data_IF_772582497094
#
_entry.id   IF_772582497094
#
_cell.length_a   1.000
_cell.length_b   1.000
_cell.length_c   1.000
_cell.angle_alpha   90.00
_cell.angle_beta   90.00
_cell.angle_gamma   90.00
#
_symmetry.space_group_name_H-M   'P 1'
#
loop_
_entity.id
_entity.type
_entity.pdbx_description
1 polymer ?
#
# COMPACT_ATOMS: atom_id res chain seq x y z
N UNK A 1 18.17 13.08 0.65
CA UNK A 1 17.55 11.40 0.46
C UNK A 1 16.71 11.81 -0.53
N UNK A 2 16.69 11.17 -1.62
CA UNK A 2 15.60 10.58 -2.50
C UNK A 2 14.76 9.55 -2.30
N UNK A 3 13.28 10.42 -1.61
CA UNK A 3 12.35 9.14 -1.40
C UNK A 3 11.55 8.96 -2.64
N UNK A 4 10.81 7.58 -2.66
CA UNK A 4 10.26 6.72 -3.69
C UNK A 4 8.79 5.44 -3.15
N UNK A 5 7.77 6.46 -3.67
CA UNK A 5 6.65 5.76 -3.33
C UNK A 5 5.99 5.11 -4.91
N UNK A 6 5.38 3.97 -4.63
CA UNK A 6 5.58 2.95 -5.75
C UNK A 6 3.87 3.13 -5.61
N UNK A 7 3.35 3.97 -6.37
CA UNK A 7 1.99 4.30 -6.44
C UNK A 7 0.75 3.02 -7.37
N UNK A 8 0.15 2.71 -6.54
CA UNK A 8 -1.14 1.65 -6.99
C UNK A 8 -1.79 1.56 -8.42
N UNK A 9 -1.64 2.79 -8.66
CA UNK A 9 -2.41 3.32 -9.69
C UNK A 9 -1.62 3.27 -11.30
N UNK A 10 -0.06 2.39 -10.64
CA UNK A 10 1.11 2.72 -12.07
C UNK A 10 1.72 4.05 -11.79
N UNK A 11 1.35 5.04 -11.13
CA UNK A 11 2.18 5.93 -10.90
C UNK A 11 3.09 5.37 -10.05
N UNK A 12 4.84 5.99 -10.41
CA UNK A 12 5.73 6.47 -9.06
C UNK A 12 5.79 7.65 -8.66
N UNK A 13 5.81 7.99 -7.60
CA UNK A 13 6.02 9.96 -7.03
C UNK A 13 7.87 9.72 -6.43
N UNK A 14 8.26 10.16 -6.57
CA UNK A 14 9.59 10.67 -5.68
C UNK A 14 9.67 12.17 -5.55
N UNK A 15 10.12 12.12 -4.84
CA UNK A 15 10.58 13.37 -3.81
C UNK A 15 12.05 13.93 -3.11
N UNK A 16 12.78 14.59 -3.16
CA UNK A 16 14.06 14.90 -2.97
C UNK A 16 14.14 15.54 -2.01
N UNK A 17 14.08 15.18 -0.29
CA UNK A 17 13.99 15.65 0.63
C UNK A 17 15.78 15.90 1.20
N UNK A 18 16.01 17.72 1.16
CA UNK A 18 17.39 18.23 1.30
C UNK A 18 17.27 18.84 2.36
N UNK A 19 18.46 19.82 3.28
CA UNK A 19 17.94 20.50 4.31
C UNK A 19 17.33 21.81 3.78
N UNK A 20 17.30 22.41 2.69
CA UNK A 20 16.69 23.15 2.48
C UNK A 20 15.00 23.28 1.55
N UNK A 21 14.65 21.86 2.32
CA UNK A 21 12.82 21.73 2.14
C UNK A 21 13.08 20.83 0.76
N UNK A 22 11.20 20.39 0.31
CA UNK A 22 11.50 19.60 -0.94
C UNK A 22 12.39 19.68 -2.28
N UNK A 23 12.71 19.30 -3.00
CA UNK A 23 13.33 19.48 -3.97
C UNK A 23 12.81 18.41 -5.34
N UNK A 24 12.92 19.11 -6.52
CA UNK A 24 12.47 17.98 -7.54
C UNK A 24 11.31 16.83 -7.73
N UNK A 25 10.67 16.91 -7.06
CA UNK A 25 9.21 16.87 -7.08
C UNK A 25 9.46 15.56 -8.74
N UNK A 26 9.07 14.77 -9.27
CA UNK A 26 8.81 14.06 -10.30
C UNK A 26 8.25 12.84 -10.03
N UNK A 27 7.40 12.77 -11.14
CA UNK A 27 6.52 11.52 -11.17
C UNK A 27 6.51 11.20 -12.48
N UNK A 28 6.00 9.72 -12.72
CA UNK A 28 5.99 8.74 -13.85
C UNK A 28 4.96 7.88 -13.81
N UNK A 29 3.98 8.36 -15.37
CA UNK A 29 2.38 7.54 -15.22
C UNK A 29 2.63 6.60 -16.72
N UNK A 30 2.25 5.26 -16.12
CA UNK A 30 2.13 4.43 -17.34
C UNK A 30 1.15 4.12 -17.95
N UNK A 31 0.59 5.47 -18.67
CA UNK A 31 -0.59 5.23 -19.53
C UNK A 31 -1.32 3.98 -20.27
N UNK A 32 0.05 4.12 -21.64
CA UNK A 32 0.17 3.32 -22.31
C UNK A 32 0.27 1.78 -21.74
N UNK A 33 0.81 1.33 -20.41
CA UNK A 33 0.28 0.42 -20.37
C UNK A 33 -1.09 -0.26 -19.81
N UNK A 34 -1.41 1.22 -19.22
CA UNK A 34 -3.17 0.57 -18.64
C UNK A 34 -3.90 0.63 -20.00
N UNK A 35 -3.70 1.41 -20.80
CA UNK A 35 -5.07 0.82 -22.55
C UNK A 35 -4.50 -0.36 -22.81
N UNK A 36 -3.24 -0.65 -23.06
CA UNK A 36 -2.49 -2.19 -23.57
C UNK A 36 -2.93 -3.20 -22.76
N UNK A 37 -2.86 -3.18 -21.71
CA UNK A 37 -3.43 -4.05 -20.40
C UNK A 37 -5.14 -4.11 -20.56
N UNK A 38 -5.74 -2.98 -20.42
CA UNK A 38 -7.22 -3.08 -20.71
C UNK A 38 -7.64 -3.71 -22.04
N UNK A 39 -7.08 -3.63 -23.44
CA UNK A 39 -7.25 -4.43 -24.33
C UNK A 39 -7.03 -5.69 -24.27
N UNK A 40 -5.96 -5.89 -23.95
CA UNK A 40 -5.69 -7.52 -23.51
C UNK A 40 -7.13 -8.19 -22.29
N UNK A 41 -6.92 -7.51 -21.28
CA UNK A 41 -7.95 -7.76 -20.34
C UNK A 41 -9.72 -7.86 -20.98
N UNK A 42 -9.71 -7.12 -21.50
CA UNK A 42 -10.94 -6.79 -22.80
C UNK A 42 -10.90 -8.32 -23.82
N UNK A 43 -9.94 -8.46 -24.85
CA UNK A 43 -9.97 -9.56 -25.14
C UNK A 43 -9.68 -11.22 -24.68
N UNK A 44 -9.42 -11.21 -23.40
CA UNK A 44 -9.82 -12.24 -22.40
C UNK A 44 -10.57 -12.64 -22.04
N UNK A 45 -11.28 -11.39 -21.86
CA UNK A 45 -13.16 -11.38 -21.15
C UNK A 45 -13.79 -11.82 -22.41
N UNK A 46 -13.54 -11.62 -23.78
CA UNK A 46 -14.45 -12.20 -25.02
C UNK A 46 -14.23 -13.65 -25.20
N UNK A 47 -12.98 -13.81 -25.29
CA UNK A 47 -12.54 -15.34 -25.49
C UNK A 47 -12.81 -16.24 -23.69
N UNK A 48 -13.39 -16.01 -22.76
CA UNK A 48 -13.84 -16.62 -21.95
C UNK A 48 -15.33 -17.23 -22.28
N UNK A 49 -15.89 -15.79 -22.82
CA UNK A 49 -17.19 -16.20 -23.50
C UNK A 49 -17.37 -16.72 -24.20
N UNK A 50 -17.07 -17.07 -25.48
CA UNK A 50 -16.86 -17.79 -26.62
C UNK A 50 -16.41 -19.40 -25.93
N UNK A 51 -15.47 -19.32 -25.33
CA UNK A 51 -15.00 -20.88 -24.30
C UNK A 51 -16.44 -21.62 -24.03
N UNK A 52 -17.57 -20.83 -23.00
CA UNK A 52 -18.27 -20.94 -21.88
C UNK A 52 -19.41 -21.20 -23.25
N UNK A 53 -19.64 -20.41 -24.14
CA UNK A 53 -20.46 -20.83 -25.40
C UNK A 53 -20.59 -22.19 -26.15
N UNK A 54 -19.31 -22.37 -26.49
CA UNK A 54 -18.95 -23.37 -27.02
C UNK A 54 -19.18 -24.38 -26.06
N UNK A 55 -18.66 -24.87 -24.68
CA UNK A 55 -18.75 -25.45 -23.82
C UNK A 55 -19.97 -25.75 -23.24
N UNK A 56 -21.00 -24.95 -23.11
CA UNK A 56 -22.23 -25.18 -23.11
C UNK A 56 -23.01 -26.23 -24.32
N UNK A 57 -22.42 -25.93 -25.77
CA UNK A 57 -23.40 -26.52 -27.04
C UNK A 57 -22.25 -27.45 -27.14
N UNK A 58 -21.48 -28.40 -26.31
CA UNK A 58 -20.80 -29.40 -26.64
C UNK A 58 -19.37 -29.20 -27.76
N UNK A 59 -19.03 -28.25 -28.25
CA UNK A 59 -18.19 -27.82 -28.78
C UNK A 59 -16.75 -28.01 -28.45
N UNK A 60 -16.09 -28.34 -29.69
CA UNK A 60 -14.59 -27.77 -29.35
C UNK A 60 -13.95 -26.07 -28.87
N UNK A 61 -13.43 -26.10 -27.98
CA UNK A 61 -12.58 -25.20 -27.70
C UNK A 61 -10.76 -25.17 -27.52
N UNK A 62 -10.42 -25.49 -28.25
CA UNK A 62 -8.78 -25.88 -27.83
C UNK A 62 -8.25 -24.69 -28.27
N UNK A 63 -8.82 -24.58 -29.66
CA UNK A 63 -8.39 -23.31 -30.53
C UNK A 63 -8.75 -21.96 -29.61
N UNK A 64 -9.42 -22.07 -28.70
CA UNK A 64 -9.85 -20.76 -27.91
C UNK A 64 -9.23 -20.56 -26.92
N UNK A 65 -8.47 -22.15 -26.08
CA UNK A 65 -7.83 -22.29 -25.43
C UNK A 65 -6.24 -21.26 -25.74
N UNK A 66 -5.64 -21.86 -26.82
CA UNK A 66 -4.87 -21.50 -27.25
C UNK A 66 -4.59 -20.05 -27.45
N UNK A 67 -5.60 -19.34 -27.71
CA UNK A 67 -5.94 -17.79 -28.11
C UNK A 67 -5.47 -17.39 -26.54
N UNK A 68 -6.58 -17.87 -25.34
CA UNK A 68 -6.28 -17.21 -23.65
C UNK A 68 -4.52 -17.75 -23.43
N UNK A 69 -4.24 -18.53 -23.81
CA UNK A 69 -2.58 -19.05 -23.37
C UNK A 69 -1.60 -17.98 -24.19
N UNK A 70 -2.07 -17.68 -25.47
CA UNK A 70 -0.97 -16.10 -26.53
C UNK A 70 -1.58 -14.99 -25.66
N UNK A 71 -2.91 -14.90 -24.87
CA UNK A 71 -3.30 -13.65 -24.28
C UNK A 71 -2.77 -13.77 -23.14
N UNK A 72 -2.31 -14.82 -22.68
CA UNK A 72 -1.68 -14.20 -20.87
C UNK A 72 -0.07 -14.00 -21.25
N UNK A 73 0.78 -14.60 -22.12
CA UNK A 73 1.73 -14.67 -22.33
C UNK A 73 2.01 -12.76 -23.19
N UNK A 74 0.78 -12.41 -23.86
CA UNK A 74 0.97 -11.37 -24.33
C UNK A 74 0.97 -10.27 -23.47
N UNK A 75 0.44 -10.00 -22.29
CA UNK A 75 -0.25 -9.66 -21.28
C UNK A 75 0.78 -9.39 -20.39
N UNK A 76 1.34 -10.86 -20.18
CA UNK A 76 3.06 -10.59 -19.54
C UNK A 76 4.03 -9.73 -20.14
N UNK A 77 4.21 -10.24 -21.07
CA UNK A 77 5.04 -9.02 -21.53
C UNK A 77 4.96 -7.80 -21.83
N UNK A 78 3.73 -7.37 -22.13
CA UNK A 78 3.51 -5.72 -21.62
C UNK A 78 3.30 -5.53 -20.27
N UNK A 79 3.39 -6.38 -19.29
CA UNK A 79 3.67 -6.21 -18.56
C UNK A 79 5.34 -6.01 -17.68
N UNK A 80 5.96 -6.91 -18.38
CA UNK A 80 7.49 -6.89 -18.33
C UNK A 80 7.97 -5.75 -19.01
N UNK A 81 8.09 -5.00 -20.49
CA UNK A 81 8.57 -4.24 -20.95
C UNK A 81 8.20 -3.25 -20.36
N UNK A 82 6.73 -2.89 -19.84
CA UNK A 82 6.63 -1.25 -19.48
C UNK A 82 7.61 -0.98 -18.19
N UNK A 83 7.90 -2.37 -17.16
CA UNK A 83 8.14 -2.43 -15.69
C UNK A 83 9.91 -2.24 -16.25
N UNK A 84 9.78 -2.65 -17.59
CA UNK A 84 11.73 -2.40 -17.25
C UNK A 84 12.32 -1.09 -18.20
N UNK A 85 11.23 -0.75 -18.89
CA UNK A 85 11.29 1.04 -19.06
C UNK A 85 11.13 2.22 -17.85
N UNK A 86 10.18 1.99 -16.75
CA UNK A 86 10.30 2.64 -16.05
C UNK A 86 11.35 2.67 -15.32
N UNK A 87 11.62 1.02 -14.52
CA UNK A 87 13.17 1.33 -14.19
C UNK A 87 13.95 1.59 -14.68
N UNK A 88 14.71 1.99 -16.10
CA UNK A 88 15.27 2.60 -16.92
C UNK A 88 15.09 4.07 -16.45
N UNK A 89 13.54 4.90 -16.86
CA UNK A 89 13.94 6.24 -16.71
C UNK A 89 14.00 6.75 -15.31
N UNK A 90 13.77 5.65 -13.92
CA UNK A 90 14.03 5.90 -12.86
C UNK A 90 15.75 5.61 -12.40
N UNK A 91 16.22 4.77 -13.01
CA UNK A 91 17.51 4.12 -12.63
C UNK A 91 18.51 6.06 -13.20
N UNK A 92 17.97 5.98 -14.70
CA UNK A 92 19.06 7.16 -15.02
C UNK A 92 18.90 8.50 -14.39
N UNK A 93 17.50 8.69 -14.09
CA UNK A 93 16.93 9.80 -12.91
C UNK A 93 17.67 9.78 -11.55
N UNK A 94 18.45 8.78 -11.25
CA UNK A 94 19.00 8.14 -9.68
C UNK A 94 20.19 8.70 -9.78
N UNK A 95 21.19 8.16 -11.21
CA UNK A 95 22.39 8.38 -11.48
C UNK A 95 22.84 9.90 -11.82
N UNK A 96 21.29 10.82 -12.51
CA UNK A 96 21.44 11.97 -13.16
C UNK A 96 21.68 12.62 -11.65
N UNK A 97 20.76 12.34 -10.62
CA UNK A 97 20.99 13.28 -9.32
C UNK A 97 22.25 12.77 -8.69
N UNK A 98 22.91 11.99 -8.22
CA UNK A 98 23.72 11.18 -7.85
C UNK A 98 25.47 11.76 -8.43
N UNK A 99 25.25 12.31 -8.98
CA UNK A 99 26.58 13.00 -10.08
C UNK A 99 27.30 14.23 -9.67
N UNK A 100 26.13 15.14 -8.66
CA UNK A 100 25.97 16.38 -8.25
C UNK A 100 25.97 15.81 -6.67
N UNK A 101 25.17 14.83 -5.84
CA UNK A 101 24.78 15.14 -4.65
C UNK A 101 25.30 14.03 -4.10
N UNK A 102 25.62 13.57 -2.57
CA UNK A 102 25.40 12.58 -1.83
C UNK A 102 24.01 11.88 -1.83
N UNK A 103 23.17 10.76 -2.54
CA UNK A 103 22.35 10.01 -2.90
C UNK A 103 22.04 9.04 -2.27
N UNK A 104 21.84 9.04 -1.05
CA UNK A 104 20.62 7.58 -0.57
C UNK A 104 19.00 7.89 -1.17
N UNK A 105 18.75 6.48 -1.50
CA UNK A 105 17.11 6.25 -2.26
C UNK A 105 15.86 5.35 -0.89
N UNK A 106 15.20 5.84 -1.02
CA UNK A 106 14.12 5.52 0.00
C UNK A 106 12.98 4.61 -1.04
N UNK A 107 12.96 3.55 -1.47
CA UNK A 107 11.96 2.80 -1.70
C UNK A 107 11.23 2.13 -1.05
N UNK A 108 9.63 2.75 -1.00
CA UNK A 108 8.08 2.36 -0.65
C UNK A 108 8.26 0.53 -0.82
N UNK A 109 7.81 -0.04 0.22
CA UNK A 109 7.18 -1.04 -0.16
C UNK A 109 5.77 -1.42 0.26
N UNK A 110 4.95 -2.04 -0.03
CA UNK A 110 3.52 -2.14 -0.19
C UNK A 110 3.26 -3.64 -0.12
N UNK A 111 3.95 -3.92 1.40
CA UNK A 111 3.39 -5.42 2.09
C UNK A 111 2.41 -5.85 2.42
N UNK A 112 1.47 -6.78 2.05
CA UNK A 112 0.17 -7.24 2.10
C UNK A 112 -1.09 -6.42 1.58
N UNK A 113 -0.87 -6.17 0.93
CA UNK A 113 -1.66 -5.78 -0.28
C UNK A 113 -2.41 -6.72 -1.07
N UNK A 114 -1.32 -7.67 -1.67
CA UNK A 114 -2.73 -8.39 -2.72
C UNK A 114 -3.50 -9.88 -1.40
N UNK A 115 -3.16 -9.67 0.17
CA UNK A 115 -3.99 -10.57 0.73
C UNK A 115 -5.70 -9.58 0.70
N UNK A 116 -5.14 -8.43 1.02
CA UNK A 116 -6.26 -7.43 0.95
C UNK A 116 -7.41 -7.70 -0.17
N UNK A 117 -6.97 -8.09 -1.32
CA UNK A 117 -7.59 -8.18 -2.44
C UNK A 117 -7.91 -9.24 -2.85
N UNK A 118 -7.95 -10.54 -1.89
CA UNK A 118 -8.78 -11.83 -1.98
C UNK A 118 -10.25 -11.55 -2.54
N UNK A 119 -11.00 -12.76 -2.79
CA UNK A 119 -12.01 -12.41 -3.31
C UNK A 119 -12.67 -13.36 -1.77
N UNK A 120 -13.77 -12.83 -1.64
CA UNK A 120 -14.59 -12.23 -0.44
C UNK A 120 -14.30 -11.50 1.02
N UNK A 121 -13.64 -10.41 0.35
CA UNK A 121 -12.88 -9.09 1.58
C UNK A 121 -13.92 -8.16 0.66
N UNK A 122 -15.05 -8.04 0.23
CA UNK A 122 -16.30 -6.93 0.13
C UNK A 122 -15.56 -6.04 -1.35
N UNK A 123 -14.26 -6.47 -1.84
CA UNK A 123 -13.77 -5.63 -2.32
C UNK A 123 -13.89 -5.94 -3.84
N UNK A 124 -14.89 -5.43 -4.69
CA UNK A 124 -14.94 -5.58 -6.34
C UNK A 124 -14.04 -5.99 -7.04
N UNK A 125 -14.45 -6.48 -8.40
CA UNK A 125 -13.28 -6.94 -9.41
C UNK A 125 -12.45 -5.99 -10.00
N UNK A 126 -12.93 -4.60 -10.28
CA UNK A 126 -11.54 -3.52 -10.69
C UNK A 126 -10.78 -3.62 -9.90
N UNK A 127 -10.79 -3.20 -7.82
CA UNK A 127 -9.99 -3.32 -7.09
C UNK A 127 -8.92 -4.22 -7.13
N UNK A 128 -9.57 -5.92 -7.48
CA UNK A 128 -8.69 -6.60 -7.48
C UNK A 128 -8.03 -6.62 -8.38
N UNK A 129 -7.93 -6.49 -9.49
CA UNK A 129 -7.74 -6.49 -11.33
C UNK A 129 -6.60 -5.26 -10.67
N UNK A 130 -6.71 -4.32 -10.32
CA UNK A 130 -5.61 -2.99 -10.28
C UNK A 130 -5.03 -3.47 -9.60
N UNK A 131 -4.62 -4.49 -8.32
CA UNK A 131 -3.77 -4.78 -7.05
C UNK A 131 -2.81 -6.10 -8.41
N UNK A 132 -3.76 -6.61 -9.00
CA UNK A 132 -3.08 -7.88 -10.07
C UNK A 132 -2.16 -7.08 -11.11
N UNK A 133 -2.67 -6.00 -12.15
CA UNK A 133 -1.87 -5.30 -13.15
C UNK A 133 -0.46 -5.14 -12.20
N UNK A 134 0.13 -5.26 -10.94
CA UNK A 134 0.92 -4.66 -10.36
C UNK A 134 1.96 -5.69 -9.77
N UNK A 135 3.26 -4.97 -10.11
CA UNK A 135 4.29 -6.16 -9.61
C UNK A 135 5.33 -5.52 -8.99
N UNK A 136 5.50 -4.60 -7.58
CA UNK A 136 6.35 -4.18 -6.61
C UNK A 136 7.17 -5.00 -6.75
N UNK A 137 7.13 -6.15 -6.36
CA UNK A 137 8.32 -6.86 -6.35
C UNK A 137 9.80 -7.17 -7.10
N UNK A 138 9.17 -6.88 -8.17
CA UNK A 138 9.87 -7.14 -10.01
C UNK A 138 10.54 -5.45 -9.86
N UNK A 139 9.79 -4.41 -10.01
CA UNK A 139 10.10 -3.40 -10.22
C UNK A 139 11.00 -2.87 -8.87
N UNK A 140 11.02 -3.04 -7.90
CA UNK A 140 12.07 -3.05 -7.12
C UNK A 140 13.62 -3.86 -7.44
N UNK A 141 13.40 -4.89 -7.79
CA UNK A 141 14.27 -6.08 -7.62
C UNK A 141 14.94 -5.38 -8.89
N UNK A 142 14.75 -5.35 -10.17
CA UNK A 142 15.05 -4.45 -11.53
C UNK A 142 15.91 -3.13 -11.05
N UNK A 143 15.01 -2.52 -10.48
CA UNK A 143 15.46 -1.62 -9.71
C UNK A 143 17.35 -1.76 -8.85
N UNK A 144 17.20 -2.28 -8.25
CA UNK A 144 18.22 -2.35 -7.01
C UNK A 144 19.22 -3.21 -8.15
N UNK A 145 18.94 -3.96 -9.06
CA UNK A 145 19.83 -4.59 -10.15
C UNK A 145 20.56 -3.59 -10.87
N UNK A 146 19.64 -2.77 -12.11
CA UNK A 146 20.19 -1.74 -13.31
C UNK A 146 21.11 -1.33 -12.12
N UNK A 147 20.63 -0.19 -10.73
CA UNK A 147 21.48 0.84 -10.08
C UNK A 147 22.79 -0.13 -9.93
N UNK A 148 22.83 -1.30 -9.46
CA UNK A 148 24.35 -1.72 -9.14
C UNK A 148 25.08 -2.13 -10.33
N UNK A 149 24.29 -2.77 -11.54
CA UNK A 149 25.00 -2.82 -12.76
C UNK A 149 25.50 -1.75 -13.32
N UNK A 150 25.12 -0.78 -12.80
CA UNK A 150 25.37 1.06 -12.90
C UNK A 150 26.71 1.51 -11.95
N UNK A 151 27.03 0.72 -11.71
CA UNK A 151 27.82 1.19 -10.43
C UNK A 151 27.63 2.34 -9.43
N UNK A 152 26.13 2.40 -9.03
CA UNK A 152 25.35 2.87 -8.20
C UNK A 152 25.65 1.94 -6.83
N UNK A 153 26.27 2.21 -5.36
CA UNK A 153 26.45 1.31 -4.28
C UNK A 153 25.36 0.83 -4.04
N UNK A 154 24.98 0.04 -3.82
CA UNK A 154 23.94 -1.22 -3.70
C UNK A 154 23.79 -0.60 -1.85
N UNK A 155 25.03 -0.05 -0.35
CA UNK A 155 24.24 0.16 0.32
C UNK A 155 23.48 1.65 0.42
N UNK A 156 23.21 2.05 -0.64
CA UNK A 156 22.47 3.32 -0.89
C UNK A 156 21.46 3.71 -0.81
N UNK A 157 20.77 2.31 -1.46
CA UNK A 157 19.28 1.60 -1.76
C UNK A 157 18.25 0.99 -0.99
N UNK A 158 17.51 1.66 -0.15
CA UNK A 158 16.86 0.98 1.08
C UNK A 158 15.83 1.21 0.67
N UNK A 159 14.97 -0.52 1.74
CA UNK A 159 13.71 -0.67 1.19
C UNK A 159 13.35 -0.48 2.71
N UNK A 160 11.56 0.51 2.15
CA UNK A 160 11.24 1.10 3.53
C UNK A 160 9.83 0.77 3.41
N UNK A 161 9.57 -0.07 4.71
CA UNK A 161 8.09 -0.27 4.66
C UNK A 161 7.28 0.81 4.63
N UNK A 162 5.94 0.68 3.85
CA UNK A 162 5.18 1.74 3.71
C UNK A 162 4.00 1.77 4.43
N UNK A 163 4.00 0.56 5.50
CA UNK A 163 2.83 0.73 6.42
C UNK A 163 2.30 2.27 7.11
N UNK A 164 1.06 2.48 6.59
CA UNK A 164 0.75 3.95 7.43
C UNK A 164 1.05 5.18 6.50
N UNK A 165 2.23 5.19 5.63
CA UNK A 165 2.71 6.06 5.09
C UNK A 165 1.47 6.82 4.12
N UNK A 166 0.80 6.91 3.63
CA UNK A 166 0.03 6.66 2.78
C UNK A 166 -1.72 7.73 3.98
N UNK A 167 -1.61 7.57 4.44
CA UNK A 167 -2.57 8.30 6.01
C UNK A 167 -2.49 9.03 6.89
N UNK A 168 -0.68 9.31 7.57
CA UNK A 168 0.12 9.86 8.16
C UNK A 168 -0.04 11.66 7.54
N UNK A 169 0.17 12.37 8.15
CA UNK A 169 0.56 13.77 7.58
C UNK A 169 1.89 14.33 7.50
N UNK A 170 2.28 14.20 6.36
CA UNK A 170 4.35 14.60 6.56
C UNK A 170 4.77 16.04 7.44
N UNK A 171 3.42 16.49 7.66
CA UNK A 171 4.23 18.02 8.37
C UNK A 171 3.35 17.67 9.74
N UNK A 172 2.81 16.70 10.50
CA UNK A 172 2.68 16.96 11.70
C UNK A 172 2.30 15.95 12.29
N UNK A 173 2.55 14.76 11.88
CA UNK A 173 2.82 13.00 11.84
C UNK A 173 1.02 12.90 12.00
N UNK A 174 -0.12 13.79 12.24
CA UNK A 174 -1.30 13.40 12.59
C UNK A 174 -2.24 12.63 11.82
N UNK A 175 -2.79 11.57 11.85
CA UNK A 175 -3.83 10.88 10.93
C UNK A 175 -5.10 12.10 9.92
N UNK A 176 -4.50 11.63 8.81
CA UNK A 176 -5.48 12.49 7.44
C UNK A 176 -6.58 11.76 6.81
N UNK A 177 -7.17 12.33 6.69
CA UNK A 177 -8.14 11.24 5.42
C UNK A 177 -7.22 11.46 3.46
N UNK A 178 -8.22 10.26 3.19
CA UNK A 178 -7.32 10.45 1.93
C UNK A 178 -9.17 10.76 0.97
N UNK A 179 -9.56 11.37 0.27
CA UNK A 179 -11.12 11.77 -0.23
C UNK A 179 -11.26 10.81 -1.43
N UNK A 180 -10.31 11.60 -2.02
CA UNK A 180 -9.79 10.81 -3.53
C UNK A 180 -8.57 10.01 -3.59
N UNK A 181 -8.12 9.01 -4.50
CA UNK A 181 -7.37 8.87 -4.66
C UNK A 181 -5.94 9.27 -4.81
N UNK A 182 -5.85 10.47 -5.36
CA UNK A 182 -4.23 11.89 -5.65
C UNK A 182 -5.06 12.98 -4.71
N UNK A 183 -5.57 12.48 -3.65
CA UNK A 183 -5.55 13.65 -2.90
C UNK A 183 -5.41 13.20 -1.47
N UNK A 184 -4.95 13.55 -0.33
CA UNK A 184 -4.60 14.09 0.91
C UNK A 184 -4.99 15.32 1.60
N UNK A 185 -5.61 15.29 3.06
CA UNK A 185 -6.45 16.26 3.47
C UNK A 185 -5.80 15.87 5.05
N UNK A 186 -5.00 17.31 5.80
CA UNK A 186 -4.63 17.24 7.40
C UNK A 186 -5.90 18.03 8.04
N UNK A 187 -6.78 17.60 8.99
CA UNK A 187 -8.03 18.68 9.57
C UNK A 187 -6.73 19.32 10.69
N UNK A 188 -5.85 18.59 11.15
CA UNK A 188 -4.85 18.83 12.47
C UNK A 188 -4.01 20.12 12.08
N UNK A 189 -3.36 20.13 11.12
CA UNK A 189 -2.84 21.85 10.27
C UNK A 189 -3.09 22.56 9.23
N UNK A 190 -3.99 21.59 7.96
CA UNK A 190 -4.81 22.53 7.07
C UNK A 190 -4.06 22.10 5.80
N UNK A 191 -3.07 20.72 5.83
CA UNK A 191 -2.35 20.74 4.71
C UNK A 191 -2.77 19.75 3.91
N UNK A 192 -3.34 20.15 2.54
CA UNK A 192 -3.68 19.60 1.43
C UNK A 192 -2.99 19.48 0.12
N UNK A 193 -2.93 18.25 -0.51
CA UNK A 193 -1.81 18.11 -1.27
C UNK A 193 -2.32 16.83 -1.72
N UNK A 194 -0.98 16.29 -3.22
CA UNK A 194 -1.09 14.86 -3.22
C UNK A 194 -0.79 13.69 -2.87
N UNK A 195 -1.53 12.73 -2.53
CA UNK A 195 -1.22 11.56 -1.35
C UNK A 195 0.47 10.85 -2.01
N UNK A 196 0.15 10.50 -3.16
CA UNK A 196 1.53 9.48 -3.29
C UNK A 196 2.62 10.96 -2.71
N UNK A 197 2.69 12.37 -3.09
CA UNK A 197 3.67 13.02 -2.95
C UNK A 197 3.82 12.86 -1.16
N UNK A 198 2.32 12.79 -0.14
CA UNK A 198 2.66 12.90 1.06
C UNK A 198 2.96 11.61 1.47
N UNK A 199 2.83 10.78 0.94
CA UNK A 199 3.40 9.16 0.82
C UNK A 199 4.75 9.43 1.03
N UNK A 200 5.33 9.70 -0.16
CA UNK A 200 6.86 9.72 -0.64
C UNK A 200 7.60 10.49 0.56
N UNK A 201 7.36 11.15 1.08
CA UNK A 201 8.09 12.59 2.25
C UNK A 201 8.07 11.59 3.34
N UNK A 202 7.17 10.83 3.51
CA UNK A 202 6.75 9.70 4.79
C UNK A 202 8.08 8.52 4.61
N UNK A 203 8.44 8.09 2.94
CA UNK A 203 8.88 6.99 3.11
C UNK A 203 10.42 7.17 3.45
N UNK A 204 10.89 8.78 3.37
CA UNK A 204 11.52 9.29 3.17
C UNK A 204 12.12 9.39 4.89
N UNK A 205 11.46 10.53 5.68
CA UNK A 205 11.06 10.30 6.98
C UNK A 205 11.27 9.38 7.52
N UNK A 206 10.75 8.02 7.32
CA UNK A 206 10.92 6.80 8.19
C UNK A 206 12.26 6.14 8.12
N UNK A 207 12.88 6.31 6.56
CA UNK A 207 14.37 6.09 6.39
C UNK A 207 15.18 7.04 7.50
N UNK A 208 15.25 8.20 7.10
CA UNK A 208 15.81 8.92 8.00
C UNK A 208 15.86 9.07 9.52
N UNK A 209 14.47 8.48 9.99
CA UNK A 209 14.45 8.07 11.42
C UNK A 209 14.92 6.64 12.01
N UNK A 210 15.10 5.34 10.67
CA UNK A 210 15.72 4.63 11.10
C UNK A 210 17.92 4.49 10.88
N UNK A 211 18.10 5.25 9.96
CA UNK A 211 19.28 5.76 10.31
C UNK A 211 20.05 6.78 10.72
N UNK A 212 20.74 6.18 12.11
CA UNK A 212 21.29 7.56 12.91
C UNK A 212 22.31 8.50 12.37
N UNK A 213 23.09 8.04 11.17
CA UNK A 213 23.77 8.96 10.53
C UNK A 213 23.38 10.21 9.68
N UNK A 214 21.84 9.62 9.32
CA UNK A 214 21.13 10.68 8.65
C UNK A 214 20.54 11.78 9.57
N UNK A 215 20.44 11.80 10.69
CA UNK A 215 19.85 12.31 11.83
C UNK A 215 20.46 13.85 12.24
N UNK A 216 21.65 14.25 11.06
CA UNK A 216 22.14 15.52 11.55
C UNK A 216 20.94 16.73 11.42
N UNK A 217 20.70 17.23 12.42
CA UNK A 217 19.77 18.44 12.25
C UNK A 217 20.15 19.38 11.52
N UNK A 218 21.51 19.48 11.42
CA UNK A 218 21.89 20.68 9.83
C UNK A 218 21.92 19.77 8.77
N UNK A 219 21.47 18.79 8.37
CA UNK A 219 21.76 17.75 7.68
C UNK A 219 19.79 17.43 7.34
N UNK A 220 19.41 16.22 7.41
CA UNK A 220 18.08 15.62 7.19
C UNK A 220 16.99 15.33 8.51
N UNK A 221 17.87 15.72 9.30
CA UNK A 221 17.09 15.70 10.52
C UNK A 221 16.01 16.53 11.40
N UNK A 222 16.41 17.61 10.63
CA UNK A 222 15.55 18.66 10.09
C UNK A 222 13.66 17.64 9.35
N UNK A 223 13.71 16.94 8.93
CA UNK A 223 12.54 16.09 8.68
C UNK A 223 12.01 15.02 9.71
N UNK A 224 12.40 15.02 10.95
CA UNK A 224 12.35 14.45 11.84
C UNK A 224 10.74 15.12 13.07
N UNK A 225 10.09 14.73 13.75
CA UNK A 225 8.78 15.51 14.39
C UNK A 225 9.90 15.13 15.95
N UNK A 226 9.38 16.54 16.58
CA UNK A 226 10.22 16.61 17.80
C UNK A 226 10.84 15.14 18.63
N UNK A 227 9.22 14.11 18.54
CA UNK A 227 9.20 12.73 19.49
C UNK A 227 9.80 12.00 18.83
N UNK A 228 10.28 12.50 17.23
CA UNK A 228 11.15 11.04 16.28
C UNK A 228 12.35 11.41 16.50
N UNK A 229 13.09 12.61 16.68
CA UNK A 229 14.42 13.04 16.85
C UNK A 229 14.91 12.76 18.15
N UNK A 230 14.28 11.84 19.30
CA UNK A 230 14.24 11.71 20.63
C UNK A 230 14.66 10.13 20.06
N UNK A 231 16.03 9.82 20.79
CA UNK A 231 16.42 8.10 20.53
C UNK A 231 15.32 7.38 21.52
N UNK A 232 14.74 6.28 21.20
CA UNK A 232 13.78 5.28 21.72
C UNK A 232 14.69 4.96 22.86
N UNK A 233 14.58 5.29 23.92
CA UNK A 233 15.58 4.28 25.43
C UNK A 233 15.17 2.74 25.07
N UNK A 234 16.28 1.92 24.50
CA UNK A 234 16.01 0.61 24.38
C UNK A 234 15.59 0.23 25.32
N UNK A 235 13.72 -0.24 25.67
CA UNK A 235 13.26 -1.30 26.42
C UNK A 235 13.84 -2.35 26.59
N UNK A 236 15.34 -2.34 27.21
CA UNK A 236 15.87 -3.67 27.90
C UNK A 236 14.82 -4.22 28.17
N UNK A 237 14.43 -5.78 27.91
CA UNK A 237 13.41 -6.55 28.44
C UNK A 237 14.02 -6.93 29.46
N UNK A 238 13.23 -6.60 30.76
CA UNK A 238 13.95 -7.43 32.25
C UNK A 238 13.43 -9.34 31.63
N UNK A 239 14.36 -9.47 31.30
CA UNK A 239 14.59 -11.55 31.57
C UNK A 239 13.92 -11.34 32.86
N UNK A 240 12.58 -11.64 33.11
CA UNK A 240 12.38 -12.14 35.07
C UNK A 240 12.64 -13.49 34.48
N UNK A 241 14.16 -13.61 35.29
CA UNK A 241 14.40 -15.05 36.03
C UNK A 241 13.33 -15.03 37.00
N UNK A 242 12.35 -16.35 37.27
CA UNK A 242 11.97 -16.88 38.19
C UNK A 242 12.12 -17.34 39.17
N UNK A 243 12.41 -16.71 40.65
CA UNK A 243 12.38 -17.83 42.08
C UNK A 243 11.90 -16.81 42.90
N UNK A 244 10.57 -17.16 43.04
CA UNK A 244 10.10 -17.51 44.62
C UNK A 244 9.96 -16.70 45.82
N UNK A 245 8.88 -16.38 46.47
CA UNK A 245 8.58 -16.55 47.98
C UNK A 245 7.88 -14.94 48.59
N UNK A 246 7.24 -15.32 49.41
CA UNK A 246 6.30 -13.74 49.87
C UNK A 246 7.18 -13.48 50.80
N UNK A 247 7.04 -12.00 51.71
CA UNK A 247 6.21 -11.36 51.24
C UNK A 247 5.86 -9.39 51.08
N UNK A 248 5.62 -8.76 52.08
CA UNK A 248 4.04 -8.38 52.86
C UNK A 248 3.80 -7.58 52.51
N UNK A 249 2.43 -7.02 53.32
CA UNK A 249 1.02 -6.29 52.84
C UNK A 249 0.83 -5.01 53.81
N UNK A 250 0.76 -3.83 53.31
CA UNK A 250 -0.33 -3.20 53.67
C UNK A 250 0.26 -1.33 53.41
N UNK A 251 -0.82 -0.52 53.49
CA UNK A 251 -0.75 0.60 52.59
C UNK A 251 -0.37 2.31 53.12
N UNK A 252 -0.39 3.26 52.30
CA UNK A 252 -0.80 4.76 52.34
C UNK A 252 -0.01 4.87 50.70
N UNK A 253 -0.22 6.64 50.42
CA UNK A 253 -1.49 7.34 50.71
C UNK A 253 -1.11 9.05 50.46
N UNK A 254 -0.88 9.58 48.94
CA UNK A 254 -0.64 10.36 48.71
C UNK A 254 -1.09 10.28 46.58
N UNK A 255 -1.56 11.32 45.80
CA UNK A 255 -2.05 12.56 46.28
C UNK A 255 -1.16 14.10 45.74
N UNK A 256 -1.34 14.70 44.87
CA UNK A 256 -0.78 15.89 44.01
C UNK A 256 -0.21 15.27 42.81
N UNK A 257 -0.40 15.59 42.01
CA UNK A 257 -1.17 16.77 41.27
C UNK A 257 -0.74 16.77 39.95
N UNK A 258 -1.86 17.61 38.94
CA UNK A 258 -2.11 18.06 37.63
C UNK A 258 -0.71 19.24 37.17
N UNK A 259 0.34 19.53 36.63
CA UNK A 259 0.24 20.37 35.59
C UNK A 259 -0.05 20.53 34.45
N UNK A 260 -0.22 21.27 33.40
CA UNK A 260 -0.76 21.48 32.53
C UNK A 260 0.34 22.46 31.68
N UNK A 261 1.47 21.96 30.97
CA UNK A 261 2.44 22.45 30.33
C UNK A 261 1.13 23.08 28.67
N UNK A 262 1.48 24.52 28.59
CA UNK A 262 1.26 24.77 27.12
C UNK A 262 2.14 24.62 26.06
N UNK A 263 2.08 23.71 25.09
CA UNK A 263 2.67 24.19 24.03
C UNK A 263 2.74 25.14 22.96
N UNK A 264 3.42 26.13 23.21
CA UNK A 264 2.97 27.50 22.06
C UNK A 264 3.37 26.63 20.69
N UNK A 265 2.94 26.81 19.82
CA UNK A 265 3.29 26.54 18.08
C UNK A 265 3.49 27.95 17.75
N UNK A 266 4.90 27.81 17.20
CA UNK A 266 5.87 28.47 16.58
C UNK A 266 5.17 28.58 15.00
N UNK A 267 4.92 29.34 14.38
CA UNK A 267 4.18 29.11 13.09
C UNK A 267 5.59 29.02 11.80
N UNK A 268 5.87 28.21 11.41
CA UNK A 268 7.26 27.87 10.28
C UNK A 268 6.22 28.28 9.00
N UNK A 269 6.56 29.73 8.61
CA UNK A 269 6.12 30.05 7.35
C UNK A 269 6.74 29.20 6.16
N UNK A 270 5.92 29.31 5.17
CA UNK A 270 6.65 28.64 4.27
C UNK A 270 5.54 29.55 2.62
N UNK A 271 6.25 29.84 1.72
CA UNK A 271 5.52 30.60 0.67
C UNK A 271 4.22 30.29 -0.17
N UNK A 272 3.29 30.27 -0.42
CA UNK A 272 2.56 30.20 -1.16
C UNK A 272 2.71 29.82 -2.63
N UNK A 273 3.58 29.17 -3.11
CA UNK A 273 3.55 28.26 -4.47
C UNK A 273 3.76 27.28 -4.92
N UNK A 274 2.82 26.38 -4.67
CA UNK A 274 3.10 24.71 -5.58
C UNK A 274 1.80 24.13 -6.13
N UNK A 275 0.98 25.25 -6.92
CA UNK A 275 0.05 24.46 -7.48
C UNK A 275 0.09 23.16 -8.20
N UNK A 276 0.52 21.49 -8.03
CA UNK A 276 0.78 20.66 -8.23
C UNK A 276 -0.18 20.57 -9.87
N UNK A 277 0.30 20.46 -10.66
CA UNK A 277 -0.36 20.17 -12.24
C UNK A 277 -0.87 18.71 -12.18
N UNK A 278 -0.89 18.17 -11.04
CA UNK A 278 -1.60 16.53 -10.99
C UNK A 278 -2.69 17.05 -10.00
N UNK A 279 -2.93 18.25 -9.50
CA UNK A 279 -4.30 18.53 -8.98
C UNK A 279 -5.53 19.14 -9.54
N UNK A 280 -5.14 20.03 -10.86
CA UNK A 280 -5.70 20.40 -11.30
C UNK A 280 -6.38 19.88 -12.37
N UNK A 281 -6.68 18.22 -12.66
CA UNK A 281 -7.18 17.67 -13.11
C UNK A 281 -8.00 16.71 -13.06
N UNK A 282 -8.24 17.22 -10.94
CA UNK A 282 -9.48 16.42 -10.30
C UNK A 282 -10.36 17.47 -9.74
N UNK A 283 -10.22 18.70 -9.93
CA UNK A 283 -11.19 20.04 -9.39
C UNK A 283 -12.43 20.17 -10.35
N UNK A 284 -13.26 18.74 -10.15
CA UNK A 284 -14.59 19.42 -10.42
C UNK A 284 -14.95 19.79 -9.10
N UNK A 285 -15.87 21.17 -8.97
CA UNK A 285 -16.03 21.82 -7.81
C UNK A 285 -17.10 21.35 -6.92
N UNK A 286 -16.63 21.05 -5.81
CA UNK A 286 -17.34 20.48 -4.60
C UNK A 286 -18.81 21.60 -4.13
N UNK A 287 -19.95 21.25 -4.79
CA UNK A 287 -20.90 22.88 -3.84
C UNK A 287 -21.22 22.30 -2.88
N UNK A 288 -20.89 23.69 -2.12
CA UNK A 288 -20.67 23.65 -0.56
C UNK A 288 -22.28 24.12 -0.47
N UNK A 289 -23.42 23.59 -0.37
CA UNK A 289 -24.42 23.50 0.81
C UNK A 289 -24.16 24.34 1.92
N UNK A 290 -24.48 25.95 1.89
CA UNK A 290 -23.99 26.33 3.06
C UNK A 290 -25.37 25.63 4.44
N UNK A 291 -25.16 25.12 5.23
CA UNK A 291 -26.08 25.03 6.64
C UNK A 291 -25.64 25.89 7.53
N UNK A 292 -26.97 26.94 7.39
CA UNK A 292 -27.58 27.89 8.15
C UNK A 292 -28.43 26.63 9.31
N UNK A 293 -28.11 26.86 10.78
CA UNK A 293 -28.63 26.38 11.63
C UNK A 293 -29.68 26.38 12.04
N UNK A 294 -30.99 25.51 12.32
CA UNK A 294 -31.87 25.88 13.46
C UNK A 294 -31.94 24.66 13.97
N UNK A 295 -32.63 24.59 15.41
CA UNK A 295 -32.23 23.53 16.12
C UNK A 295 -33.66 22.34 15.47
N UNK A 296 -33.79 21.46 14.94
CA UNK A 296 -34.76 20.18 14.91
C UNK A 296 -34.90 19.00 15.94
N UNK A 297 -35.80 19.10 16.74
CA UNK A 297 -36.30 18.44 17.66
C UNK A 297 -36.29 16.62 17.44
N UNK A 298 -35.16 16.01 18.04
CA UNK A 298 -35.31 14.47 17.67
C UNK A 298 -37.02 13.68 17.79
N UNK A 299 -37.07 13.22 16.44
CA UNK A 299 -37.93 11.69 16.37
C UNK A 299 -37.35 10.57 16.33
N UNK A 300 -37.76 9.76 16.87
CA UNK A 300 -37.08 8.23 16.82
C UNK A 300 -37.98 7.25 16.34
N UNK A 301 -38.02 7.50 15.09
CA UNK A 301 -39.55 6.01 14.31
C UNK A 301 -38.87 4.76 14.24
N UNK A 302 -39.15 3.44 14.54
CA UNK A 302 -38.88 2.48 14.86
C UNK A 302 -39.84 1.43 13.56
N UNK A 303 -38.45 0.74 13.13
CA UNK A 303 -39.31 -0.51 11.74
C UNK A 303 -39.43 -1.75 12.83
N UNK A 304 -40.63 -2.11 12.94
CA UNK A 304 -40.97 -3.47 13.19
C UNK A 304 -40.72 -5.03 13.10
N UNK A 305 -40.83 -5.82 13.06
CA UNK A 305 -40.30 -7.53 12.68
C UNK A 305 -41.40 -7.69 12.60
N UNK A 306 -41.78 -8.65 11.89
CA UNK A 306 -42.64 -9.65 11.60
C UNK A 306 -42.09 -9.97 10.00
N UNK A 307 -42.67 -11.20 9.71
CA UNK A 307 -42.65 -12.30 10.11
C UNK A 307 -42.50 -14.14 9.71
N UNK A 308 -42.51 -15.27 10.45
CA UNK A 308 -41.81 -16.18 9.72
C UNK A 308 -43.02 -16.91 9.48
N UNK A 309 -43.32 -17.19 8.01
CA UNK A 309 -43.97 -18.26 7.13
C UNK A 309 -43.83 -19.73 7.51
N UNK A 310 -44.32 -20.48 7.79
CA UNK A 310 -43.91 -22.30 8.39
C UNK A 310 -44.32 -22.77 6.96
N UNK A 311 -43.07 -23.98 6.91
CA UNK A 311 -43.21 -24.98 6.14
C UNK A 311 -42.80 -26.39 6.49
N UNK A 312 -43.99 -27.10 6.53
CA UNK A 312 -43.22 -28.30 7.31
C UNK A 312 -42.32 -29.35 6.88
N UNK A 313 -41.92 -30.29 7.72
CA UNK A 313 -40.33 -30.85 7.55
C UNK A 313 -41.16 -32.41 7.28
N UNK A 314 -40.67 -33.38 6.27
CA UNK A 314 -41.02 -34.43 5.46
C UNK A 314 -39.42 -34.40 6.57
N UNK A 315 -39.82 -35.88 7.35
CA UNK A 315 -38.97 -36.90 8.07
C UNK A 315 -38.57 -37.91 7.32
N UNK A 316 -37.18 -38.41 6.67
CA UNK A 316 -36.94 -39.29 6.62
C UNK A 316 -35.93 -40.34 7.13
N UNK A 317 -35.75 -41.88 6.83
CA UNK A 317 -34.43 -42.47 8.32
C UNK A 317 -33.29 -42.28 7.55
N UNK A 318 -31.85 -42.50 7.98
CA UNK A 318 -31.06 -42.97 7.61
C UNK A 318 -30.92 -44.42 7.12
N UNK A 319 -29.38 -44.63 6.45
CA UNK A 319 -29.36 -45.64 6.17
C UNK A 319 -28.16 -46.19 6.37
N UNK A 320 -27.59 -47.21 6.67
CA UNK A 320 -25.73 -47.46 7.27
C UNK A 320 -25.03 -47.83 5.75
N UNK A 321 -23.95 -48.21 6.12
CA UNK A 321 -22.71 -48.85 5.56
C UNK A 321 -22.81 -50.52 5.67
N UNK A 322 -22.65 -50.90 4.48
CA UNK A 322 -21.62 -52.33 4.60
C UNK A 322 -19.84 -52.06 4.16
N UNK A 323 -19.33 -53.18 4.84
CA UNK A 323 -17.70 -52.53 4.79
C UNK A 323 -17.07 -53.78 3.45
N UNK A 324 -16.16 -53.84 2.94
CA UNK A 324 -15.28 -54.42 1.81
C UNK A 324 -15.77 -54.89 0.87
N UNK A 325 -14.91 -54.97 -0.13
CA UNK A 325 -13.73 -55.79 -0.03
C UNK A 325 -12.18 -55.52 -0.60
N UNK A 326 -11.59 -55.95 -0.86
CA UNK A 326 -10.29 -55.38 -1.11
C UNK A 326 -9.75 -56.09 -2.10
N UNK A 327 -8.71 -55.27 -3.27
CA UNK A 327 -7.80 -56.28 -4.15
C UNK A 327 -6.67 -55.29 -3.81
N UNK A 328 -5.50 -55.64 -3.84
CA UNK A 328 -4.32 -55.19 -4.02
C UNK A 328 -3.52 -56.20 -5.54
N UNK A 329 -2.39 -55.17 -5.59
CA UNK A 329 -1.30 -55.73 -6.65
C UNK A 329 -1.17 -53.94 -7.34
N UNK A 330 0.41 -53.36 -6.67
CA UNK A 330 1.39 -53.83 -7.39
C UNK A 330 1.63 -53.12 -8.64
N UNK A 331 2.53 -52.53 -8.96
CA UNK A 331 4.17 -52.07 -8.26
C UNK A 331 5.05 -52.47 -9.71
N UNK A 332 5.95 -51.77 -10.42
CA UNK A 332 6.80 -50.85 -9.69
C UNK A 332 7.88 -50.34 -11.28
N UNK A 333 8.93 -49.45 -11.46
CA UNK A 333 9.50 -48.76 -9.71
C UNK A 333 10.65 -47.80 -10.50
N UNK A 334 11.58 -47.60 -9.64
CA UNK A 334 12.35 -46.50 -9.97
C UNK A 334 13.51 -46.17 -10.89
N UNK A 335 14.06 -44.67 -11.25
CA UNK A 335 15.76 -45.02 -11.43
C UNK A 335 15.88 -43.58 -11.14
N UNK A 336 16.89 -42.63 -10.49
CA UNK A 336 18.09 -42.08 -10.23
C UNK A 336 18.54 -42.19 -11.79
N UNK A 337 19.79 -40.83 -12.13
CA UNK A 337 19.83 -39.69 -11.24
C UNK A 337 19.55 -38.64 -12.88
N UNK A 338 19.86 -37.34 -12.41
CA UNK A 338 19.97 -36.79 -11.61
C UNK A 338 18.70 -36.36 -11.03
#
# INVERSE_FOLDING_TARGET
MLAIDLGIRKSVYSVLLTPDGLKQVRYWTQKDKLRRMEECDRRVASLQRERHERQNNGLDADGVLKKLREMSTQRANISFDHDRKMVSDMAEYVLWLARNRDVRVAVGLLRGIRSRARRGNGKGPGYRGMIHRWSFARVTRMLIHKLSMLGFEPGRVYMVNEAWTSIKCHKCGNTGLRPRQSFFLCHTCGYRDNADKNAAVNIGRRLIRLIPSLRDERGLGMWLFPHEKSTPKARRSTRSEGRSSASERSPASSAGGGVADFHVQVPLEVPEDSTDPAMQRTMGNPSVAAITGSRGRQQRTEVTSGERASVPMTTDKPHAQPAGEVLLVAGDSSHEED
#
